data_IF_541165979730
#
_entry.id   IF_541165979730
#
_cell.length_a   1.000
_cell.length_b   1.000
_cell.length_c   1.000
_cell.angle_alpha   90.00
_cell.angle_beta   90.00
_cell.angle_gamma   90.00
#
_symmetry.space_group_name_H-M   'P 1'
#
loop_
_entity.id
_entity.type
_entity.pdbx_description
1 polymer ?
#
# COMPACT_ATOMS: atom_id res chain seq x y z
N UNK A 1 14.67 10.52 7.36
CA UNK A 1 13.66 10.11 7.48
C UNK A 1 12.96 8.96 6.66
N UNK A 2 12.15 8.01 6.83
CA UNK A 2 11.87 6.81 6.34
C UNK A 2 10.32 7.37 5.97
N UNK A 3 10.30 6.70 4.62
CA UNK A 3 8.70 7.39 3.86
C UNK A 3 7.54 7.02 4.91
N UNK A 4 7.58 5.18 5.18
CA UNK A 4 6.75 4.77 6.72
C UNK A 4 6.87 5.71 7.33
N UNK A 5 7.18 6.70 8.05
CA UNK A 5 7.46 7.77 9.19
C UNK A 5 6.52 8.89 8.98
N UNK A 6 6.84 9.54 7.14
CA UNK A 6 5.62 10.50 6.96
C UNK A 6 4.48 9.77 6.82
N UNK A 7 4.10 8.75 6.09
CA UNK A 7 3.05 8.26 6.63
C UNK A 7 1.98 7.91 7.52
N UNK A 8 2.95 7.41 8.69
CA UNK A 8 2.30 7.74 10.24
C UNK A 8 1.84 9.22 10.74
N UNK A 9 2.75 9.88 10.76
CA UNK A 9 2.94 10.92 10.67
C UNK A 9 1.73 11.84 10.30
N UNK A 10 1.73 11.68 8.83
CA UNK A 10 0.20 12.45 8.39
C UNK A 10 -1.11 11.30 9.04
N UNK A 11 -1.54 9.99 9.08
CA UNK A 11 -2.11 9.41 9.81
C UNK A 11 -2.46 9.95 10.78
N UNK A 12 -1.98 10.31 11.98
CA UNK A 12 -1.60 11.00 13.47
C UNK A 12 -2.36 12.28 13.12
N UNK A 13 -1.70 12.86 12.67
CA UNK A 13 -2.07 14.35 12.08
C UNK A 13 -3.98 14.75 11.54
N UNK A 14 -4.23 13.23 11.03
CA UNK A 14 -5.05 13.13 10.35
C UNK A 14 -6.32 12.93 11.43
N UNK A 15 -5.99 11.79 12.35
CA UNK A 15 -6.92 11.77 13.34
C UNK A 15 -6.92 12.83 14.58
N UNK A 16 -5.91 14.15 14.62
CA UNK A 16 -5.72 14.80 15.37
C UNK A 16 -7.26 15.89 15.13
N UNK A 17 -6.97 15.91 13.43
CA UNK A 17 -8.31 16.98 12.78
C UNK A 17 -9.21 17.14 13.12
N UNK A 18 -9.53 15.37 12.88
CA UNK A 18 -10.76 14.80 12.68
C UNK A 18 -11.63 15.00 14.62
N UNK A 19 -10.83 15.01 15.42
CA UNK A 19 -11.41 14.82 16.85
C UNK A 19 -11.53 16.73 16.86
N UNK A 20 -11.01 17.47 16.68
CA UNK A 20 -10.69 19.11 16.71
C UNK A 20 -12.21 19.30 15.74
N UNK A 21 -12.72 18.34 14.95
CA UNK A 21 -13.80 18.62 14.07
C UNK A 21 -15.50 18.12 14.79
N UNK A 22 -15.10 17.13 15.22
CA UNK A 22 -16.37 16.94 16.42
C UNK A 22 -16.06 17.96 17.24
N UNK A 23 -15.63 18.29 18.59
CA UNK A 23 -15.37 19.24 19.04
C UNK A 23 -16.06 20.64 18.82
N UNK A 24 -15.68 21.14 17.49
CA UNK A 24 -16.07 22.75 16.65
C UNK A 24 -17.51 22.11 16.93
N UNK A 25 -18.19 20.89 16.03
CA UNK A 25 -19.20 20.63 15.86
C UNK A 25 -20.07 20.49 17.51
N UNK A 26 -19.81 20.21 18.23
CA UNK A 26 -20.49 19.81 19.46
C UNK A 26 -20.48 20.95 20.07
N UNK A 27 -19.41 22.38 20.00
CA UNK A 27 -20.01 23.38 20.87
C UNK A 27 -20.90 24.56 19.50
N UNK A 28 -20.87 24.26 18.27
CA UNK A 28 -22.25 24.91 17.30
C UNK A 28 -23.29 24.45 18.12
N UNK A 29 -23.69 23.14 18.72
CA UNK A 29 -24.75 22.53 18.66
C UNK A 29 -25.20 23.26 20.22
N UNK A 30 -23.77 23.01 21.66
CA UNK A 30 -23.89 24.11 22.51
C UNK A 30 -24.43 24.91 22.05
N UNK A 31 -24.22 25.72 21.45
CA UNK A 31 -24.77 27.41 21.36
C UNK A 31 -25.66 27.22 20.68
N UNK A 32 -26.91 26.73 20.19
CA UNK A 32 -28.06 26.41 19.23
C UNK A 32 -27.74 27.09 18.03
N UNK A 33 -26.46 27.26 17.58
CA UNK A 33 -26.64 27.37 16.11
C UNK A 33 -26.74 26.23 14.74
N UNK A 34 -26.70 25.06 15.55
CA UNK A 34 -26.94 23.82 14.95
C UNK A 34 -27.31 22.75 15.86
N UNK A 35 -28.88 22.02 15.54
CA UNK A 35 -29.39 20.91 16.12
C UNK A 35 -28.57 19.88 15.95
N UNK A 36 -28.79 19.26 16.99
CA UNK A 36 -27.93 17.47 17.10
C UNK A 36 -28.23 16.92 15.76
N UNK A 37 -29.13 16.87 15.01
CA UNK A 37 -30.05 16.41 13.55
C UNK A 37 -28.91 16.63 12.69
N UNK A 38 -28.68 18.18 12.50
CA UNK A 38 -27.75 19.30 11.70
C UNK A 38 -26.17 18.26 11.75
N UNK A 39 -25.55 18.40 13.24
CA UNK A 39 -24.12 18.19 13.69
C UNK A 39 -23.93 16.51 13.29
N UNK A 40 -25.24 15.31 13.36
CA UNK A 40 -24.63 14.25 13.32
C UNK A 40 -24.81 13.94 11.45
N UNK A 41 -26.08 14.58 10.85
CA UNK A 41 -25.98 14.95 8.76
C UNK A 41 -24.51 15.19 8.65
N UNK A 42 -24.21 16.50 9.07
CA UNK A 42 -22.77 16.97 8.59
C UNK A 42 -21.49 16.51 8.92
N UNK A 43 -21.09 15.50 9.73
CA UNK A 43 -20.01 14.39 10.82
C UNK A 43 -20.38 12.77 9.54
N UNK A 44 -21.40 12.89 9.09
CA UNK A 44 -21.48 11.92 8.23
C UNK A 44 -21.61 11.80 7.21
N UNK A 45 -21.80 12.88 6.48
CA UNK A 45 -21.38 13.89 5.05
C UNK A 45 -19.63 13.99 5.42
N UNK A 46 -19.29 14.15 5.91
CA UNK A 46 -17.44 14.65 5.94
C UNK A 46 -16.83 13.71 5.93
N UNK A 47 -17.41 12.16 6.75
CA UNK A 47 -16.76 11.44 6.80
C UNK A 47 -17.16 10.30 5.63
N UNK A 48 -18.04 10.52 4.64
CA UNK A 48 -18.09 10.04 3.78
C UNK A 48 -17.29 10.54 2.41
N UNK A 49 -17.17 11.43 2.47
CA UNK A 49 -16.20 12.24 1.87
C UNK A 49 -14.63 11.97 1.98
N UNK A 50 -14.11 11.64 3.43
CA UNK A 50 -13.27 12.13 3.53
C UNK A 50 -12.97 10.24 3.28
N UNK A 51 -13.61 9.04 3.21
CA UNK A 51 -13.30 8.02 2.62
C UNK A 51 -12.75 7.55 1.71
N UNK A 52 -14.08 8.34 1.00
CA UNK A 52 -13.80 8.51 -0.88
C UNK A 52 -12.58 9.19 -0.99
N UNK A 53 -12.16 10.65 -0.75
CA UNK A 53 -11.36 11.61 -0.86
C UNK A 53 -9.80 10.41 -0.62
N UNK A 54 -10.04 9.70 0.40
CA UNK A 54 -8.79 8.85 1.02
C UNK A 54 -8.38 7.43 0.55
N UNK A 55 -9.46 6.88 -0.34
CA UNK A 55 -9.43 5.85 -0.87
C UNK A 55 -8.80 6.48 -2.65
N UNK A 56 -9.12 7.60 -3.65
CA UNK A 56 -8.50 8.26 -4.25
C UNK A 56 -6.82 8.41 -4.14
N UNK A 57 -6.96 9.01 -2.73
CA UNK A 57 -5.96 9.69 -2.39
C UNK A 57 -4.85 8.42 -2.46
N UNK A 58 -4.74 7.60 -1.65
CA UNK A 58 -4.14 6.26 -1.47
C UNK A 58 -3.90 5.53 -2.86
N UNK A 59 -4.37 5.71 -3.76
CA UNK A 59 -3.77 5.48 -5.40
C UNK A 59 -3.00 6.02 -6.29
N UNK A 60 -3.40 7.16 -6.21
CA UNK A 60 -2.30 8.53 -6.74
C UNK A 60 -0.61 8.19 -5.71
N UNK A 61 -1.00 8.01 -4.55
CA UNK A 61 0.27 8.22 -3.77
C UNK A 61 0.75 6.55 -4.28
N UNK A 62 0.30 5.16 -4.45
CA UNK A 62 0.59 4.62 -4.95
C UNK A 62 1.46 4.44 -5.96
N UNK A 63 0.84 4.96 -7.00
CA UNK A 63 0.78 5.46 -8.55
C UNK A 63 2.27 6.49 -8.57
N UNK A 64 2.18 7.21 -7.67
CA UNK A 64 3.79 7.98 -8.03
C UNK A 64 4.66 7.31 -7.18
N UNK A 65 4.22 6.38 -5.97
CA UNK A 65 5.31 5.45 -5.33
C UNK A 65 5.89 4.69 -6.64
N UNK A 66 5.18 3.66 -7.30
CA UNK A 66 5.26 2.99 -8.45
C UNK A 66 6.36 3.52 -9.37
N UNK A 67 6.00 4.56 -10.19
CA UNK A 67 6.29 5.34 -11.36
C UNK A 67 7.78 6.36 -10.76
N UNK A 68 7.80 6.42 -9.34
CA UNK A 68 9.08 7.10 -8.91
C UNK A 68 10.28 5.86 -8.87
N UNK A 69 9.66 4.26 -8.49
CA UNK A 69 10.77 3.13 -7.98
C UNK A 69 10.65 2.69 -9.84
N UNK A 70 9.97 2.77 -10.55
CA UNK A 70 10.08 2.69 -12.12
C UNK A 70 11.65 3.34 -12.25
N UNK A 71 11.03 4.83 -12.14
CA UNK A 71 12.37 6.02 -12.82
C UNK A 71 14.33 5.74 -12.52
N UNK A 72 13.82 5.03 -10.89
CA UNK A 72 14.91 4.84 -10.09
C UNK A 72 15.65 3.27 -10.84
N UNK A 73 15.05 3.07 -11.43
CA UNK A 73 15.51 1.32 -12.18
C UNK A 73 15.65 0.21 -10.96
N UNK A 74 14.54 0.22 -9.75
CA UNK A 74 14.43 -0.27 -8.95
C UNK A 74 13.56 -1.15 -9.03
N UNK A 75 14.04 -2.45 -8.86
CA UNK A 75 13.23 -3.99 -8.60
C UNK A 75 12.07 -3.60 -7.43
N UNK A 76 10.79 -4.06 -8.25
CA UNK A 76 9.89 -4.16 -6.83
C UNK A 76 9.71 -5.61 -6.66
N UNK A 77 9.44 -5.69 -5.37
CA UNK A 77 9.49 -7.26 -4.78
C UNK A 77 8.42 -8.58 -5.36
N UNK A 78 7.59 -8.04 -6.50
CA UNK A 78 7.15 -9.15 -7.61
C UNK A 78 8.16 -9.61 -8.30
N UNK A 79 8.43 -8.60 -9.35
CA UNK A 79 9.71 -8.63 -9.66
C UNK A 79 10.91 -9.71 -9.08
N UNK A 80 11.26 -9.52 -7.86
CA UNK A 80 12.44 -10.18 -7.43
C UNK A 80 11.87 -11.53 -7.03
N UNK A 81 10.52 -12.15 -6.49
CA UNK A 81 9.78 -13.34 -6.61
C UNK A 81 9.75 -13.91 -8.11
N UNK A 82 9.44 -13.27 -9.33
CA UNK A 82 9.33 -13.91 -10.37
C UNK A 82 11.06 -14.07 -10.86
N UNK A 83 11.75 -13.69 -10.06
CA UNK A 83 13.27 -13.94 -10.53
C UNK A 83 13.86 -15.23 -9.83
N UNK A 84 12.94 -15.35 -8.64
CA UNK A 84 13.50 -16.38 -7.99
C UNK A 84 12.71 -17.69 -8.22
N UNK A 85 11.07 -17.57 -9.04
CA UNK A 85 10.79 -18.46 -9.91
C UNK A 85 11.34 -18.99 -10.87
N UNK A 86 11.77 -18.40 -11.69
CA UNK A 86 12.90 -18.07 -12.92
C UNK A 86 14.49 -18.76 -12.32
N UNK A 87 14.81 -18.60 -11.62
CA UNK A 87 15.78 -19.38 -11.40
C UNK A 87 15.93 -20.78 -10.73
N UNK A 88 14.67 -21.04 -9.88
CA UNK A 88 14.69 -22.23 -9.29
C UNK A 88 13.79 -23.56 -10.44
N UNK A 89 13.39 -22.44 -11.44
CA UNK A 89 12.59 -23.70 -12.80
C UNK A 89 14.33 -23.79 -13.41
N UNK A 90 15.00 -23.08 -13.55
CA UNK A 90 16.68 -23.39 -14.70
C UNK A 90 17.18 -24.57 -13.46
N UNK A 91 17.05 -24.14 -12.18
CA UNK A 91 18.43 -24.82 -11.10
C UNK A 91 17.78 -26.42 -11.43
N UNK A 92 16.47 -26.67 -11.61
CA UNK A 92 15.69 -28.39 -11.31
C UNK A 92 15.89 -28.99 -12.80
N UNK A 93 15.81 -27.89 -14.03
CA UNK A 93 16.31 -28.76 -14.78
C UNK A 93 18.25 -28.46 -15.67
N UNK A 94 18.71 -28.07 -14.31
CA UNK A 94 20.17 -28.02 -14.97
C UNK A 94 20.41 -29.40 -14.27
N UNK A 95 19.95 -29.64 -13.01
CA UNK A 95 20.33 -30.31 -12.05
C UNK A 95 19.52 -32.13 -13.08
N UNK A 96 18.68 -32.16 -13.58
CA UNK A 96 18.06 -33.12 -14.79
C UNK A 96 18.75 -33.25 -15.89
N UNK A 97 19.59 -32.05 -16.16
CA UNK A 97 20.55 -32.17 -17.54
C UNK A 97 21.74 -33.06 -16.89
N UNK A 98 22.07 -32.72 -15.92
CA UNK A 98 23.41 -32.98 -15.21
C UNK A 98 22.96 -34.72 -15.31
N UNK A 99 21.93 -34.96 -14.50
CA UNK A 99 21.89 -36.22 -14.46
C UNK A 99 21.73 -37.76 -15.43
N UNK A 100 21.08 -36.72 -16.42
CA UNK A 100 21.02 -37.70 -18.04
C UNK A 100 22.61 -37.87 -18.19
N UNK A 101 23.26 -36.83 -18.45
CA UNK A 101 24.67 -36.36 -18.85
C UNK A 101 25.41 -37.84 -17.78
N UNK A 102 25.01 -37.70 -16.64
CA UNK A 102 25.80 -39.28 -16.08
C UNK A 102 25.65 -40.38 -15.66
N UNK A 103 24.04 -40.48 -16.35
CA UNK A 103 23.61 -41.99 -16.91
C UNK A 103 23.84 -42.56 -18.25
N UNK A 104 24.40 -41.16 -19.40
CA UNK A 104 25.11 -41.73 -20.50
C UNK A 104 26.69 -41.86 -20.60
N UNK A 105 27.39 -41.05 -20.00
CA UNK A 105 28.72 -41.77 -19.79
C UNK A 105 28.70 -42.92 -18.77
N UNK A 106 27.95 -43.37 -18.28
CA UNK A 106 28.10 -45.22 -17.93
C UNK A 106 27.44 -46.21 -18.79
N UNK A 107 26.94 -46.06 -19.63
CA UNK A 107 26.42 -47.05 -20.48
C UNK A 107 27.66 -47.16 -21.76
N UNK A 108 28.30 -45.78 -22.09
CA UNK A 108 29.31 -45.81 -23.37
C UNK A 108 30.89 -46.60 -22.40
N UNK A 109 31.02 -46.67 -21.38
CA UNK A 109 31.88 -47.83 -20.86
C UNK A 109 32.14 -49.17 -20.42
#
# INVERSE_FOLDING_TARGET
>A
MTVIEIIRNAILAGLGVQEKIRETIDDLVKRGELSESQAAKLVKELSEKAEKSSTEATKTISDLISGALEKMNLPTKDDIEDLQKKVRSLSKRLKALEHKVEEGTKEES
#
